data_IF_415801502961
#
_entry.id   IF_415801502961
#
_cell.length_a   1.000
_cell.length_b   1.000
_cell.length_c   1.000
_cell.angle_alpha   90.00
_cell.angle_beta   90.00
_cell.angle_gamma   90.00
#
_symmetry.space_group_name_H-M   'P 1'
#
loop_
_entity.id
_entity.type
_entity.pdbx_description
1 polymer ?
#
# COMPACT_ATOMS: atom_id res chain seq x y z
N UNK A 1 -4.06 2.45 -32.30
CA UNK A 1 -3.17 1.84 -31.02
C UNK A 1 -3.62 1.36 -30.11
N UNK A 2 -3.16 -0.02 -29.52
CA UNK A 2 -3.30 -0.26 -28.43
C UNK A 2 -2.18 -0.25 -27.24
N UNK A 3 -2.93 0.88 -26.52
CA UNK A 3 -2.26 1.55 -25.21
C UNK A 3 -1.69 -0.11 -24.24
N UNK A 4 -0.82 -0.40 -23.68
CA UNK A 4 -0.18 -1.80 -23.01
C UNK A 4 -0.37 -1.54 -21.65
N UNK A 5 -1.36 -0.39 -20.89
CA UNK A 5 -2.36 0.04 -19.76
C UNK A 5 -3.84 -0.16 -19.90
N UNK A 6 -4.06 -1.34 -18.62
CA UNK A 6 -5.44 -1.50 -18.75
C UNK A 6 -6.08 0.08 -18.94
N UNK A 7 -7.08 0.07 -19.49
CA UNK A 7 -8.39 1.13 -19.94
C UNK A 7 -9.11 0.67 -18.67
N UNK A 8 -9.29 1.86 -17.35
CA UNK A 8 -10.53 1.59 -16.77
C UNK A 8 -11.63 2.00 -17.33
N UNK A 9 -13.02 1.72 -17.45
CA UNK A 9 -14.08 2.66 -17.34
C UNK A 9 -15.12 2.64 -16.42
N UNK A 10 -15.64 4.16 -16.14
CA UNK A 10 -15.76 4.97 -15.42
C UNK A 10 -17.07 5.20 -15.37
N UNK A 11 -18.29 4.95 -15.04
CA UNK A 11 -19.90 5.80 -15.42
C UNK A 11 -20.02 6.71 -14.23
N UNK A 12 -20.30 7.68 -14.93
CA UNK A 12 -20.89 8.86 -13.65
C UNK A 12 -22.00 8.73 -12.94
N UNK A 13 -21.84 8.21 -11.48
CA UNK A 13 -23.12 7.63 -10.72
C UNK A 13 -23.17 9.00 -9.96
N UNK A 14 -24.36 9.20 -9.39
CA UNK A 14 -24.41 10.16 -8.70
C UNK A 14 -23.51 10.85 -7.32
N UNK A 15 -22.46 9.51 -6.93
CA UNK A 15 -21.38 9.62 -6.15
C UNK A 15 -20.20 9.98 -6.65
N UNK A 16 -19.84 9.87 -7.79
CA UNK A 16 -18.87 10.03 -8.58
C UNK A 16 -19.37 11.55 -9.26
N UNK A 17 -20.15 12.20 -9.28
CA UNK A 17 -20.61 13.19 -9.53
C UNK A 17 -20.59 14.30 -8.50
N UNK A 18 -20.80 13.84 -7.23
CA UNK A 18 -20.70 14.44 -6.27
C UNK A 18 -19.52 14.50 -5.58
N UNK A 19 -18.27 13.60 -5.93
CA UNK A 19 -16.83 13.59 -5.74
C UNK A 19 -16.15 14.28 -7.01
N UNK A 20 -16.90 14.45 -7.87
CA UNK A 20 -15.94 15.69 -8.92
C UNK A 20 -16.46 17.21 -8.43
N UNK A 21 -17.56 17.28 -8.13
CA UNK A 21 -18.16 18.51 -7.67
C UNK A 21 -16.99 18.89 -6.67
N UNK A 22 -17.13 18.23 -5.42
CA UNK A 22 -15.82 18.98 -4.55
C UNK A 22 -14.76 18.42 -4.76
N UNK A 23 -14.21 18.32 -5.89
CA UNK A 23 -12.67 17.93 -6.72
C UNK A 23 -12.75 19.42 -7.46
N UNK A 24 -13.91 20.01 -7.88
CA UNK A 24 -13.42 21.31 -8.82
C UNK A 24 -13.27 22.53 -7.94
N UNK A 25 -14.00 22.15 -6.63
CA UNK A 25 -13.72 23.39 -5.58
C UNK A 25 -11.99 23.50 -5.22
N UNK A 26 -11.56 22.74 -5.25
CA UNK A 26 -10.04 22.29 -5.00
C UNK A 26 -9.07 22.37 -6.33
N UNK A 27 -9.68 22.73 -7.34
CA UNK A 27 -8.90 22.38 -8.44
C UNK A 27 -9.94 22.72 -9.84
N UNK A 28 -9.96 24.41 -9.61
CA UNK A 28 -10.98 25.16 -10.27
C UNK A 28 -10.49 25.49 -11.28
N UNK A 29 -11.57 24.80 -12.69
CA UNK A 29 -11.25 25.06 -14.32
C UNK A 29 -10.88 23.87 -14.48
N UNK A 30 -9.85 22.54 -14.15
CA UNK A 30 -10.07 21.48 -14.87
C UNK A 30 -10.92 20.32 -15.61
N UNK A 31 -10.52 20.08 -16.13
CA UNK A 31 -11.45 19.05 -17.05
C UNK A 31 -12.34 17.97 -16.42
N UNK A 32 -13.67 17.56 -16.11
CA UNK A 32 -13.86 15.98 -15.48
C UNK A 32 -12.96 15.09 -15.58
N UNK A 33 -12.38 14.45 -16.88
CA UNK A 33 -11.30 13.77 -16.77
C UNK A 33 -9.96 13.82 -15.99
N UNK A 34 -9.62 14.73 -15.81
CA UNK A 34 -8.31 15.34 -15.17
C UNK A 34 -8.43 15.27 -13.73
N UNK A 35 -9.47 15.43 -12.94
CA UNK A 35 -10.23 15.53 -11.57
C UNK A 35 -10.28 13.97 -11.23
N UNK A 36 -10.81 13.13 -11.97
CA UNK A 36 -10.82 11.89 -11.68
C UNK A 36 -9.38 11.23 -11.41
N UNK A 37 -8.46 11.75 -12.48
CA UNK A 37 -7.01 10.99 -12.50
C UNK A 37 -6.73 12.28 -10.91
N UNK A 38 -6.59 13.13 -11.06
CA UNK A 38 -6.43 13.90 -9.33
C UNK A 38 -6.82 12.86 -8.57
N UNK A 39 -8.42 12.77 -8.33
CA UNK A 39 -8.89 12.08 -7.24
C UNK A 39 -7.82 10.93 -6.78
N UNK A 40 -7.77 10.11 -7.81
CA UNK A 40 -7.39 8.38 -7.75
C UNK A 40 -5.74 8.64 -7.61
N UNK A 41 -5.15 9.76 -7.71
CA UNK A 41 -3.54 9.52 -7.31
C UNK A 41 -3.86 10.21 -6.19
N UNK A 42 -4.17 10.88 -5.56
CA UNK A 42 -4.56 11.48 -4.40
C UNK A 42 -4.95 10.66 -2.65
N UNK A 43 -5.61 9.72 -3.44
CA UNK A 43 -6.38 8.45 -2.95
C UNK A 43 -5.25 7.54 -2.57
N UNK A 44 -4.88 7.01 -3.75
CA UNK A 44 -3.44 6.01 -4.07
C UNK A 44 -2.42 6.62 -2.67
N UNK A 45 -2.28 8.08 -3.44
CA UNK A 45 -0.42 8.24 -1.91
C UNK A 45 -1.12 8.17 -0.43
N UNK A 46 -2.21 8.94 -0.15
CA UNK A 46 -2.88 8.50 1.08
C UNK A 46 -2.51 7.07 1.55
N UNK A 47 -3.00 5.80 0.80
CA UNK A 47 -3.45 4.58 0.99
C UNK A 47 -1.81 3.69 1.42
N UNK A 48 -1.07 4.47 0.34
CA UNK A 48 0.25 3.89 0.37
C UNK A 48 0.96 4.48 1.91
N UNK A 49 1.12 5.75 2.03
CA UNK A 49 1.42 6.01 3.91
C UNK A 49 0.92 4.99 4.38
N UNK A 50 -0.45 5.02 4.69
CA UNK A 50 -0.67 4.20 5.70
C UNK A 50 -0.41 2.64 5.83
N UNK A 51 -0.27 1.94 3.99
CA UNK A 51 -0.01 0.90 4.45
C UNK A 51 1.70 0.71 4.84
N UNK A 52 2.74 1.92 4.11
CA UNK A 52 3.72 2.13 4.73
C UNK A 52 4.08 2.09 6.12
N UNK A 53 3.08 2.79 6.91
CA UNK A 53 3.18 3.28 8.33
C UNK A 53 3.21 1.58 9.04
N UNK A 54 2.01 0.76 8.40
CA UNK A 54 1.70 -0.26 8.87
C UNK A 54 2.79 -1.82 8.91
N UNK A 55 3.61 -1.28 7.57
CA UNK A 55 4.41 -2.26 7.58
C UNK A 55 5.85 -1.83 8.44
N UNK A 56 6.05 -0.50 8.78
CA UNK A 56 7.22 -0.30 9.47
C UNK A 56 6.79 -0.53 11.21
N UNK A 57 5.62 -0.53 11.38
CA UNK A 57 4.96 -0.75 12.89
C UNK A 57 5.25 -2.39 12.75
N UNK A 58 5.05 -3.23 11.96
CA UNK A 58 5.34 -4.95 11.84
C UNK A 58 6.72 -4.77 12.52
N UNK A 59 7.60 -4.07 11.04
CA UNK A 59 9.03 -4.43 11.40
C UNK A 59 9.28 -3.61 12.99
N UNK A 60 8.91 -2.91 13.37
CA UNK A 60 9.47 -2.66 14.47
C UNK A 60 9.01 -3.77 15.64
N UNK A 61 7.48 -4.25 15.67
CA UNK A 61 7.79 -5.09 16.70
C UNK A 61 8.88 -6.60 16.11
N UNK A 62 9.17 -7.03 15.64
CA UNK A 62 9.96 -7.93 15.03
C UNK A 62 11.21 -7.39 15.44
N UNK A 63 11.84 -5.93 15.35
CA UNK A 63 13.09 -5.69 16.03
C UNK A 63 13.16 -5.53 17.71
N UNK A 64 11.95 -5.26 17.84
CA UNK A 64 11.43 -5.39 19.40
C UNK A 64 11.87 -6.85 20.13
N UNK A 65 11.45 -7.90 19.20
CA UNK A 65 11.66 -8.83 20.06
C UNK A 65 12.73 -9.52 19.52
N UNK A 66 13.42 -9.53 18.13
CA UNK A 66 14.50 -9.75 17.61
C UNK A 66 16.17 -10.04 18.73
N UNK A 67 16.15 -11.34 19.13
CA UNK A 67 17.31 -11.26 19.81
C UNK A 67 17.03 -11.09 21.37
N UNK A 68 15.91 -10.52 21.71
CA UNK A 68 15.29 -10.31 23.37
C UNK A 68 15.22 -12.21 23.86
N UNK A 69 15.38 -13.20 23.14
CA UNK A 69 15.30 -14.98 23.51
C UNK A 69 17.31 -15.44 23.26
N UNK A 70 18.20 -14.35 22.99
CA UNK A 70 19.45 -14.58 22.57
C UNK A 70 19.68 -15.72 23.98
N UNK A 71 20.86 -16.41 24.04
CA UNK A 71 21.05 -17.10 25.39
C UNK A 71 19.69 -18.62 25.60
N UNK A 72 18.82 -18.49 25.35
CA UNK A 72 17.97 -19.43 25.68
C UNK A 72 18.42 -20.37 24.75
N UNK A 73 18.41 -20.26 23.37
CA UNK A 73 19.10 -21.28 22.47
C UNK A 73 20.36 -21.86 22.66
N UNK A 74 20.83 -23.27 22.54
CA UNK A 74 22.16 -23.67 22.64
C UNK A 74 22.82 -23.54 21.34
N UNK A 75 24.26 -23.31 21.34
CA UNK A 75 24.94 -23.17 20.48
C UNK A 75 24.94 -24.16 19.11
N UNK A 76 24.68 -23.53 18.01
CA UNK A 76 23.89 -24.14 16.96
C UNK A 76 23.06 -24.96 16.45
N UNK A 77 22.13 -24.73 18.05
CA UNK A 77 20.52 -24.95 17.41
C UNK A 77 20.38 -24.46 16.01
N UNK A 78 20.25 -23.50 15.57
CA UNK A 78 19.69 -23.00 14.07
C UNK A 78 20.04 -24.13 12.96
N UNK A 79 21.66 -24.59 12.91
CA UNK A 79 21.95 -24.72 11.45
C UNK A 79 21.18 -26.89 11.90
N UNK A 80 21.03 -27.18 13.36
CA UNK A 80 20.42 -28.57 13.45
C UNK A 80 18.98 -28.26 12.80
N UNK A 81 18.53 -27.38 13.32
CA UNK A 81 16.43 -27.23 12.85
C UNK A 81 16.62 -27.36 10.99
N UNK A 82 17.94 -27.11 10.36
CA UNK A 82 17.86 -26.55 9.02
C UNK A 82 18.23 -28.00 8.17
N UNK A 83 19.12 -29.11 8.74
CA UNK A 83 19.51 -30.24 8.62
C UNK A 83 18.40 -30.85 8.74
N UNK A 84 17.64 -31.14 9.45
CA UNK A 84 16.35 -31.54 9.88
C UNK A 84 14.60 -31.10 8.70
N UNK A 85 15.40 -30.41 8.05
CA UNK A 85 14.25 -29.93 6.69
C UNK A 85 14.81 -30.75 5.24
N UNK A 86 14.33 -31.83 4.46
CA UNK A 86 13.95 -32.08 3.27
C UNK A 86 15.13 -30.41 2.19
N UNK A 87 15.84 -30.71 1.52
CA UNK A 87 15.61 -29.72 0.50
C UNK A 87 15.06 -29.41 -1.18
#
# INVERSE_FOLDING_TARGET
>A
MPTQRPRYQITETDEVAHALEAAERRWPGEPRSRLIVRLVTWNGDEVAEVNDADAERRRDAVRLLAGSFRGLFPEGHRQGLRDEWPA
#
